data_IF_972898823061
#
_entry.id   IF_972898823061
#
_cell.length_a   1.000
_cell.length_b   1.000
_cell.length_c   1.000
_cell.angle_alpha   90.00
_cell.angle_beta   90.00
_cell.angle_gamma   90.00
#
_symmetry.space_group_name_H-M   'P 1'
#
loop_
_entity.id
_entity.type
_entity.pdbx_description
1 polymer ?
#
# COMPACT_ATOMS: atom_id res chain seq x y z
N UNK A 1 6.63 -3.93 -9.69
CA UNK A 1 6.32 -4.29 -11.22
C UNK A 1 5.15 -5.09 -10.79
N UNK A 2 5.24 -6.53 -10.46
CA UNK A 2 4.68 -7.10 -10.65
C UNK A 2 2.80 -7.10 -9.48
N UNK A 3 3.32 -6.92 -8.15
CA UNK A 3 2.19 -6.55 -7.30
C UNK A 3 0.89 -5.38 -8.02
N UNK A 4 1.68 -4.46 -8.46
CA UNK A 4 1.02 -3.47 -9.07
C UNK A 4 0.15 -4.18 -10.26
N UNK A 5 1.06 -4.48 -10.96
CA UNK A 5 0.09 -5.81 -12.37
C UNK A 5 -1.44 -6.04 -11.69
N UNK A 6 -0.83 -7.31 -10.80
CA UNK A 6 -2.17 -7.77 -10.27
C UNK A 6 -3.34 -7.30 -9.60
N UNK A 7 -2.69 -5.68 -8.78
CA UNK A 7 -3.83 -5.14 -8.04
C UNK A 7 -5.19 -4.38 -9.38
N UNK A 8 -3.95 -3.81 -10.65
CA UNK A 8 -5.00 -3.44 -11.27
C UNK A 8 -5.74 -4.52 -12.06
N UNK A 9 -5.28 -5.56 -12.38
CA UNK A 9 -6.28 -7.00 -13.07
C UNK A 9 -6.90 -7.20 -11.88
N UNK A 10 -7.22 -7.37 -10.44
CA UNK A 10 -7.88 -7.99 -9.46
C UNK A 10 -8.69 -7.01 -9.05
N UNK A 11 -8.55 -5.68 -8.87
CA UNK A 11 -9.55 -5.02 -7.95
C UNK A 11 -10.08 -3.41 -9.00
N UNK A 12 -9.15 -3.16 -10.07
CA UNK A 12 -9.53 -2.12 -11.08
C UNK A 12 -10.13 -2.81 -12.26
N UNK A 13 -10.37 -3.62 -13.02
CA UNK A 13 -10.29 -4.44 -14.28
C UNK A 13 -10.23 -3.16 -15.54
N UNK A 14 -10.77 -3.80 -16.23
CA UNK A 14 -10.56 -3.23 -17.77
C UNK A 14 -12.12 -2.50 -18.56
N UNK A 15 -13.03 -2.64 -17.75
CA UNK A 15 -14.24 -2.12 -18.29
C UNK A 15 -15.08 -1.16 -17.50
N UNK A 16 -14.55 0.08 -17.48
CA UNK A 16 -14.71 1.38 -16.87
C UNK A 16 -15.49 2.07 -18.07
N UNK A 17 -16.91 3.23 -18.00
CA UNK A 17 -16.90 3.99 -19.19
C UNK A 17 -16.49 5.14 -19.09
N UNK A 18 -15.46 5.43 -18.50
CA UNK A 18 -14.64 6.96 -18.58
C UNK A 18 -12.68 6.27 -18.09
N UNK A 19 -12.04 6.75 -18.35
CA UNK A 19 -10.18 7.28 -18.13
C UNK A 19 -10.93 7.53 -16.46
N UNK A 20 -10.29 6.15 -15.86
CA UNK A 20 -10.05 6.59 -14.31
C UNK A 20 -8.76 7.47 -14.02
N UNK A 21 -8.81 8.76 -12.98
CA UNK A 21 -8.20 9.43 -12.68
C UNK A 21 -6.99 8.74 -11.07
N UNK A 22 -6.26 8.45 -11.41
CA UNK A 22 -4.99 7.76 -10.95
C UNK A 22 -4.02 8.87 -10.56
N UNK A 23 -3.60 8.82 -9.38
CA UNK A 23 -2.30 9.47 -8.37
C UNK A 23 -1.44 8.19 -8.33
N UNK A 24 -0.05 8.32 -8.72
CA UNK A 24 1.07 8.12 -8.17
C UNK A 24 2.00 8.84 -6.91
N UNK A 25 2.00 8.44 -6.23
CA UNK A 25 2.86 8.98 -5.02
C UNK A 25 4.45 9.00 -4.45
N UNK A 26 5.01 9.59 -4.87
CA UNK A 26 6.11 9.06 -4.80
C UNK A 26 7.01 8.42 -5.94
N UNK A 27 6.03 9.22 -7.74
CA UNK A 27 6.58 8.88 -8.52
C UNK A 27 8.16 8.86 -9.41
N UNK A 28 8.79 9.48 -9.12
CA UNK A 28 10.09 9.70 -9.22
C UNK A 28 10.63 8.27 -9.90
N UNK A 29 10.82 8.46 -11.52
CA UNK A 29 11.93 6.98 -11.79
C UNK A 29 12.77 7.22 -11.60
N UNK A 30 13.37 6.24 -10.93
CA UNK A 30 14.99 6.04 -10.15
C UNK A 30 14.87 4.32 -11.44
N UNK A 31 14.01 3.28 -11.15
CA UNK A 31 14.16 2.30 -11.72
C UNK A 31 13.28 1.16 -12.42
N UNK A 32 12.22 2.19 -13.20
CA UNK A 32 10.89 2.28 -13.67
C UNK A 32 9.50 3.03 -13.21
N UNK A 33 8.78 2.84 -14.17
CA UNK A 33 7.40 3.62 -13.35
C UNK A 33 6.20 2.97 -13.93
N UNK A 34 5.35 2.80 -12.40
CA UNK A 34 4.00 2.12 -13.31
C UNK A 34 3.54 2.91 -14.11
N UNK A 35 3.55 4.04 -14.86
CA UNK A 35 2.78 4.58 -15.99
C UNK A 35 2.54 3.72 -17.28
N UNK A 36 3.64 2.82 -17.42
CA UNK A 36 3.64 1.82 -18.77
C UNK A 36 1.86 0.66 -18.85
N UNK A 37 1.75 0.45 -16.87
CA UNK A 37 0.95 -0.53 -16.53
C UNK A 37 -0.61 0.35 -17.07
N UNK A 38 -0.33 1.99 -17.65
CA UNK A 38 -1.89 2.93 -17.13
C UNK A 38 -1.74 3.62 -18.75
N UNK A 39 -2.27 2.63 -19.87
CA UNK A 39 -2.57 3.26 -20.70
C UNK A 39 -3.87 4.57 -21.03
N UNK A 40 -3.72 5.80 -21.52
CA UNK A 40 -4.42 6.66 -21.89
C UNK A 40 -5.45 6.62 -21.79
N UNK A 41 -5.85 5.76 -22.59
CA UNK A 41 -7.28 5.35 -22.72
C UNK A 41 -8.33 4.95 -21.81
N UNK A 42 -7.46 4.36 -21.17
CA UNK A 42 -8.29 3.94 -19.54
C UNK A 42 -7.89 4.81 -18.52
N UNK A 43 -6.52 5.67 -18.10
CA UNK A 43 -6.29 5.86 -17.19
C UNK A 43 -6.01 7.47 -17.24
N UNK A 44 -5.99 8.52 -16.59
CA UNK A 44 -5.75 10.02 -16.62
C UNK A 44 -4.51 9.71 -15.50
N UNK A 45 -3.28 9.65 -15.78
CA UNK A 45 -2.07 9.45 -15.06
C UNK A 45 -1.83 10.46 -14.23
N UNK A 46 -1.65 11.32 -13.34
CA UNK A 46 -0.48 12.10 -12.77
C UNK A 46 0.65 11.44 -11.52
N UNK A 47 2.10 11.82 -12.41
CA UNK A 47 2.94 10.80 -11.41
C UNK A 47 3.16 12.40 -10.23
N UNK A 48 3.55 12.54 -8.80
CA UNK A 48 3.73 13.31 -7.69
C UNK A 48 4.77 12.82 -6.73
N UNK A 49 5.42 13.93 -7.05
CA UNK A 49 6.65 13.73 -6.06
C UNK A 49 7.26 14.96 -5.11
N UNK A 50 8.23 15.39 -4.19
CA UNK A 50 8.33 15.92 -3.54
C UNK A 50 9.45 16.77 -4.43
N UNK A 51 10.77 16.32 -5.20
CA UNK A 51 11.37 16.55 -5.98
C UNK A 51 11.17 16.37 -7.99
N UNK A 52 11.22 17.85 -8.34
CA UNK A 52 11.11 17.54 -10.20
C UNK A 52 12.01 16.27 -10.82
N UNK A 53 11.19 15.11 -11.88
CA UNK A 53 12.07 14.80 -12.15
C UNK A 53 11.33 13.63 -13.65
N UNK A 54 12.01 12.59 -13.65
CA UNK A 54 11.16 11.66 -14.89
C UNK A 54 10.18 11.02 -14.22
N UNK A 55 9.02 10.98 -14.70
CA UNK A 55 7.84 10.58 -14.09
C UNK A 55 7.16 11.54 -13.18
N UNK A 56 7.92 12.85 -13.39
CA UNK A 56 6.81 13.71 -12.01
C UNK A 56 5.72 15.00 -12.73
N UNK A 57 4.83 14.70 -12.70
CA UNK A 57 3.78 15.95 -12.93
C UNK A 57 3.48 16.50 -12.43
N UNK A 58 3.52 16.75 -11.12
CA UNK A 58 3.00 17.39 -10.32
C UNK A 58 3.69 17.57 -9.31
N UNK A 59 5.11 18.53 -8.52
CA UNK A 59 5.50 18.65 -7.56
C UNK A 59 5.13 19.20 -6.51
N UNK A 60 4.93 18.55 -5.28
CA UNK A 60 4.14 19.37 -3.82
C UNK A 60 5.18 19.82 -3.20
N UNK A 61 4.66 21.04 -3.43
CA UNK A 61 5.28 22.03 -2.02
C UNK A 61 5.25 21.73 -0.73
N UNK A 62 4.69 20.86 -0.03
CA UNK A 62 5.29 20.44 1.30
C UNK A 62 4.89 18.76 1.42
N UNK A 63 5.65 17.82 1.86
CA UNK A 63 5.29 16.09 1.95
C UNK A 63 4.06 15.62 2.32
N UNK A 64 3.04 16.75 3.47
CA UNK A 64 2.20 15.97 4.24
C UNK A 64 1.32 16.85 3.96
N UNK A 65 0.69 17.88 3.22
CA UNK A 65 0.00 19.19 2.58
C UNK A 65 0.10 18.97 1.49
N UNK A 66 -1.18 18.76 0.26
CA UNK A 66 -1.48 18.79 -0.88
C UNK A 66 -2.45 19.60 -1.49
N UNK A 67 -2.53 21.18 -1.30
CA UNK A 67 -3.39 22.10 -1.26
C UNK A 67 -3.53 22.26 -2.77
N UNK A 68 -2.62 21.63 -3.88
CA UNK A 68 -3.02 21.40 -4.96
C UNK A 68 -3.84 20.42 -5.54
N UNK A 69 -4.30 19.57 -4.75
CA UNK A 69 -4.94 18.37 -5.25
C UNK A 69 -6.62 18.84 -4.52
N UNK A 70 -7.91 18.53 -4.67
CA UNK A 70 -9.31 18.78 -4.68
C UNK A 70 -9.65 17.76 -3.72
N UNK A 71 -10.64 18.30 -2.81
CA UNK A 71 -11.16 16.69 -2.05
C UNK A 71 -11.83 15.93 -3.14
N UNK A 72 -11.99 14.97 -2.74
CA UNK A 72 -12.31 13.76 -3.60
C UNK A 72 -12.31 13.88 -5.38
N UNK A 73 -10.98 14.00 -5.22
CA UNK A 73 -11.07 14.69 -6.72
C UNK A 73 -10.05 13.18 -7.78
N UNK A 74 -9.39 11.89 -7.03
CA UNK A 74 -8.99 10.97 -7.66
C UNK A 74 -9.87 9.65 -7.41
N UNK A 75 -10.03 8.62 -8.37
CA UNK A 75 -10.71 7.21 -8.43
C UNK A 75 -9.65 6.18 -8.16
N UNK A 76 -8.01 6.49 -8.16
CA UNK A 76 -7.14 5.42 -7.54
C UNK A 76 -5.86 6.58 -6.63
N UNK A 77 -5.73 6.00 -6.11
CA UNK A 77 -4.31 6.39 -6.10
C UNK A 77 -3.28 5.31 -5.66
N UNK A 78 -2.20 5.26 -5.88
CA UNK A 78 -1.14 4.61 -6.06
C UNK A 78 0.29 4.78 -5.32
N UNK A 79 1.04 3.82 -4.32
CA UNK A 79 2.29 4.48 -4.27
C UNK A 79 3.52 2.66 -4.16
N UNK A 80 4.17 3.10 -4.70
CA UNK A 80 5.43 1.58 -4.86
C UNK A 80 7.01 2.28 -4.36
N UNK A 81 7.08 1.78 -2.94
CA UNK A 81 8.92 2.28 -2.65
C UNK A 81 9.04 3.59 -2.12
N UNK A 82 7.78 4.15 -1.66
CA UNK A 82 8.28 5.64 -1.23
C UNK A 82 8.10 5.42 0.42
N UNK A 83 7.18 4.77 0.88
CA UNK A 83 6.09 5.02 2.00
C UNK A 83 7.70 4.43 3.16
N UNK A 84 8.54 4.17 3.13
CA UNK A 84 9.75 3.73 4.07
C UNK A 84 10.27 5.36 4.11
N UNK A 85 10.61 5.96 3.43
CA UNK A 85 11.06 7.18 2.90
C UNK A 85 9.72 8.39 3.82
N UNK A 86 8.53 7.98 4.27
CA UNK A 86 8.01 8.96 4.73
C UNK A 86 7.83 8.95 6.08
N UNK A 87 8.69 9.80 6.69
CA UNK A 87 8.68 10.04 8.59
C UNK A 87 7.32 9.95 8.85
N UNK A 88 6.56 10.51 8.66
CA UNK A 88 5.00 10.40 9.19
C UNK A 88 3.87 9.96 8.26
N UNK A 89 4.23 9.08 7.39
CA UNK A 89 3.38 8.12 6.64
C UNK A 89 1.88 8.54 6.76
N UNK A 90 1.51 8.69 8.35
CA UNK A 90 -0.19 8.68 8.50
C UNK A 90 -0.74 9.85 8.51
N UNK A 91 0.27 10.81 7.93
CA UNK A 91 -0.08 12.54 7.38
C UNK A 91 0.15 12.33 5.71
N UNK A 92 0.80 11.79 5.20
CA UNK A 92 0.27 11.36 3.70
C UNK A 92 -0.67 10.61 3.68
N UNK A 93 -1.42 9.40 4.84
CA UNK A 93 -2.41 9.03 4.55
C UNK A 93 -4.08 9.77 5.25
N UNK A 94 -3.43 11.08 5.59
CA UNK A 94 -4.80 11.49 5.59
C UNK A 94 -5.32 12.38 4.48
N UNK A 95 -3.89 12.40 3.79
CA UNK A 95 -4.28 13.48 2.53
C UNK A 95 -4.47 12.09 1.44
N UNK A 96 -3.70 11.09 1.10
CA UNK A 96 -4.75 10.26 0.26
C UNK A 96 -6.09 9.80 0.95
N UNK A 97 -6.77 9.84 1.78
CA UNK A 97 -7.61 9.53 2.01
C UNK A 97 -8.78 11.06 1.47
N UNK A 98 -8.28 12.04 2.06
CA UNK A 98 -9.36 12.94 1.47
C UNK A 98 -9.47 13.46 -0.03
N UNK A 99 -8.13 13.22 -0.95
CA UNK A 99 -8.70 13.20 -2.28
C UNK A 99 -8.87 11.97 -3.09
N UNK A 100 -8.99 11.16 -2.36
CA UNK A 100 -9.90 9.61 -2.52
C UNK A 100 -11.17 10.41 -2.84
N UNK A 101 -11.68 9.73 -3.90
CA UNK A 101 -13.41 9.88 -4.04
C UNK A 101 -14.04 8.63 -3.59
N UNK A 102 -15.03 8.87 -2.80
CA UNK A 102 -15.92 7.90 -2.59
C UNK A 102 -16.02 6.63 -3.55
N UNK A 103 -15.79 5.57 -2.80
CA UNK A 103 -15.80 4.07 -3.76
C UNK A 103 -14.21 4.33 -4.11
N UNK A 104 -13.17 5.11 -4.22
CA UNK A 104 -12.29 5.15 -4.71
C UNK A 104 -11.15 4.36 -3.68
N UNK A 105 -10.14 3.87 -4.82
CA UNK A 105 -8.87 2.35 -4.05
C UNK A 105 -7.63 3.18 -3.80
N UNK A 106 -6.97 3.14 -2.84
CA UNK A 106 -5.79 2.78 -2.86
C UNK A 106 -4.68 1.33 -2.58
N UNK A 107 -3.77 1.77 -3.27
CA UNK A 107 -2.99 0.28 -3.21
C UNK A 107 -1.49 0.72 -2.92
N UNK A 108 -0.88 0.67 -1.78
CA UNK A 108 0.17 1.16 -1.29
C UNK A 108 1.33 -0.39 -1.36
N UNK A 109 2.75 -0.42 -1.63
CA UNK A 109 3.43 -1.52 -1.72
C UNK A 109 4.98 -0.56 -0.96
N UNK A 110 5.34 -1.22 -0.27
CA UNK A 110 6.78 -0.94 0.41
C UNK A 110 7.49 -2.02 0.79
N UNK A 111 8.59 -1.68 1.16
CA UNK A 111 9.57 -2.87 1.91
C UNK A 111 9.61 -3.30 3.62
N UNK A 112 9.04 -4.51 3.45
CA UNK A 112 9.11 -5.13 4.38
C UNK A 112 10.61 -5.64 4.81
N UNK A 113 11.72 -6.21 3.64
CA UNK A 113 12.77 -6.48 4.60
C UNK A 113 13.85 -6.15 2.72
N UNK A 114 14.72 -5.61 3.91
CA UNK A 114 15.50 -5.24 2.71
C UNK A 114 16.98 -4.24 3.98
N UNK A 115 18.00 -4.27 3.26
CA UNK A 115 19.26 -3.55 3.79
C UNK A 115 18.92 -1.89 3.90
N UNK A 116 19.59 -1.48 5.33
CA UNK A 116 19.10 0.06 5.77
C UNK A 116 19.35 1.17 4.06
N UNK A 117 18.16 1.43 3.61
CA UNK A 117 18.31 2.07 2.28
C UNK A 117 18.30 3.48 2.27
N UNK A 118 19.16 4.42 2.36
CA UNK A 118 18.63 5.60 2.68
C UNK A 118 18.57 6.70 1.39
N UNK A 119 17.41 7.61 1.10
CA UNK A 119 17.28 8.34 0.22
C UNK A 119 16.12 9.63 -0.05
N UNK A 120 16.46 10.14 1.01
CA UNK A 120 17.64 10.32 2.21
C UNK A 120 17.34 9.60 3.52
N UNK A 121 16.06 9.73 3.53
CA UNK A 121 15.87 8.59 5.28
C UNK A 121 15.44 7.35 5.00
N UNK A 122 15.53 6.18 5.57
CA UNK A 122 14.87 5.13 5.85
C UNK A 122 14.04 4.71 7.26
N UNK A 123 12.70 5.09 7.26
CA UNK A 123 11.98 5.01 8.50
C UNK A 123 11.75 3.81 9.02
N UNK A 124 11.45 2.67 7.80
CA UNK A 124 10.20 1.87 8.07
C UNK A 124 10.18 0.17 7.16
N UNK A 125 10.00 -0.63 8.35
CA UNK A 125 9.76 -1.75 7.09
C UNK A 125 8.27 -2.08 7.68
N UNK A 126 7.74 -2.09 6.46
CA UNK A 126 5.93 -2.53 6.99
C UNK A 126 5.73 -4.31 7.28
N UNK A 127 5.01 -4.51 7.71
CA UNK A 127 4.23 -5.94 8.25
C UNK A 127 2.16 -5.59 7.54
N UNK A 128 1.87 -6.70 7.27
CA UNK A 128 0.32 -7.11 7.47
C UNK A 128 0.01 -6.15 7.95
N UNK A 129 0.05 -6.55 9.40
CA UNK A 129 -0.48 -5.45 10.35
C UNK A 129 -0.53 -4.49 10.45
N UNK A 130 0.60 -3.83 10.46
CA UNK A 130 1.01 -2.31 9.87
C UNK A 130 0.29 -1.67 8.63
N UNK A 131 0.19 -2.36 7.46
CA UNK A 131 -0.62 -2.25 5.89
C UNK A 131 -2.27 -2.05 6.56
N UNK A 132 -2.39 -3.00 6.97
CA UNK A 132 -4.04 -2.71 7.63
C UNK A 132 -4.23 -1.50 8.67
N UNK A 133 -3.04 -1.30 9.84
CA UNK A 133 -3.34 -0.06 10.35
C UNK A 133 -3.12 1.19 9.65
N UNK A 134 -2.57 1.56 9.08
CA UNK A 134 -2.82 2.57 7.93
C UNK A 134 -3.96 3.12 7.70
N UNK A 135 -4.31 1.82 6.77
CA UNK A 135 -5.79 2.02 6.42
C UNK A 135 -7.03 2.50 7.43
N UNK A 136 -6.84 1.23 8.28
CA UNK A 136 -7.94 1.66 9.37
C UNK A 136 -7.66 3.22 9.75
N UNK A 137 -6.29 3.81 9.98
CA UNK A 137 -5.70 5.03 10.84
C UNK A 137 -6.56 5.77 10.06
N UNK A 138 -7.18 5.90 9.04
CA UNK A 138 -8.04 7.01 8.17
C UNK A 138 -9.50 6.49 7.63
N UNK A 139 -9.65 5.23 8.52
CA UNK A 139 -11.08 4.18 8.22
C UNK A 139 -11.26 4.48 6.92
N UNK A 140 -10.13 3.76 6.16
CA UNK A 140 -10.04 3.01 4.84
C UNK A 140 -10.46 1.32 5.16
N UNK A 141 -11.91 1.19 4.28
CA UNK A 141 -12.00 -0.75 4.20
C UNK A 141 -11.31 -1.28 3.56
N UNK A 142 -10.25 -2.48 4.24
CA UNK A 142 -9.19 -3.10 4.23
C UNK A 142 -9.78 -4.30 3.22
N UNK A 143 -9.02 -4.00 1.70
CA UNK A 143 -9.61 -5.27 1.10
C UNK A 143 -9.00 -6.18 0.48
N UNK A 144 -7.17 -5.70 1.13
CA UNK A 144 -6.10 -6.27 0.49
C UNK A 144 -4.94 -5.90 1.95
N UNK A 145 -4.54 -7.09 2.41
CA UNK A 145 -3.24 -6.75 3.24
C UNK A 145 -2.17 -8.56 2.73
N UNK A 146 -0.99 -7.86 2.80
CA UNK A 146 0.23 -9.06 2.95
C UNK A 146 1.26 -8.61 3.11
N UNK A 147 2.29 -9.36 3.40
CA UNK A 147 3.79 -9.51 3.43
C UNK A 147 4.37 -10.95 3.16
N UNK A 148 5.25 -10.90 2.04
CA UNK A 148 5.61 -11.94 1.05
C UNK A 148 5.08 -12.70 0.20
N UNK A 149 3.70 -12.19 0.68
CA UNK A 149 2.69 -13.05 -0.44
C UNK A 149 2.84 -13.04 -1.91
N UNK A 150 2.45 -14.29 -2.79
CA UNK A 150 2.31 -14.41 -4.15
C UNK A 150 1.66 -15.28 -4.51
N UNK A 151 1.10 -15.08 -5.79
CA UNK A 151 0.08 -15.86 -6.68
C UNK A 151 0.52 -17.75 -6.89
N UNK A 152 -0.33 -18.41 -6.76
CA UNK A 152 0.20 -20.04 -6.49
C UNK A 152 1.42 -20.24 -7.77
N UNK A 153 1.71 -20.62 -7.71
CA UNK A 153 3.14 -20.91 -8.66
C UNK A 153 3.94 -20.05 -8.96
N UNK A 154 4.07 -18.83 -8.45
CA UNK A 154 4.79 -17.46 -8.80
C UNK A 154 5.92 -17.25 -7.57
N UNK A 155 6.14 -18.10 -6.67
CA UNK A 155 7.35 -17.91 -5.78
C UNK A 155 8.97 -17.71 -6.40
N UNK A 156 9.34 -18.01 -7.46
CA UNK A 156 10.20 -17.85 -8.14
C UNK A 156 10.35 -16.90 -8.56
N UNK A 157 9.37 -15.54 -8.59
CA UNK A 157 9.57 -14.29 -9.51
C UNK A 157 8.70 -13.08 -8.23
N UNK A 158 7.88 -13.54 -7.71
CA UNK A 158 7.19 -12.94 -6.57
C UNK A 158 8.09 -12.47 -5.04
N UNK A 159 8.51 -13.57 -4.97
CA UNK A 159 9.58 -13.48 -4.13
C UNK A 159 11.44 -13.72 -4.12
N UNK A 160 11.67 -12.65 -4.05
CA UNK A 160 13.09 -12.81 -3.14
C UNK A 160 13.74 -12.22 -2.23
N UNK A 161 14.51 -13.22 -0.94
CA UNK A 161 14.89 -13.06 0.02
C UNK A 161 15.91 -12.06 0.19
N UNK A 162 15.66 -10.96 1.12
CA UNK A 162 16.06 -9.89 1.65
C UNK A 162 15.37 -8.57 0.54
N UNK A 163 14.93 -8.85 -0.04
CA UNK A 163 14.00 -7.82 -1.41
C UNK A 163 12.56 -7.78 -0.94
N UNK A 164 12.16 -8.40 0.29
CA UNK A 164 10.57 -8.36 0.87
C UNK A 164 9.47 -7.19 0.68
N UNK A 165 8.32 -7.39 0.29
CA UNK A 165 7.39 -6.62 0.55
C UNK A 165 6.44 -6.39 0.97
N UNK A 166 5.49 -5.75 1.85
CA UNK A 166 4.74 -5.85 1.73
C UNK A 166 3.25 -4.72 1.00
N UNK A 167 2.41 -5.34 0.78
CA UNK A 167 0.75 -4.74 0.30
C UNK A 167 -0.21 -4.44 0.74
N UNK A 168 -0.98 -3.21 0.56
CA UNK A 168 -2.23 -2.97 0.62
C UNK A 168 -3.15 -2.50 -0.10
N UNK A 169 -4.48 -3.26 -0.14
CA UNK A 169 -5.46 -2.04 -0.99
C UNK A 169 -6.60 -1.92 -0.05
N UNK A 170 -6.69 -0.63 0.09
CA UNK A 170 -8.22 -0.48 0.68
C UNK A 170 -9.16 0.40 -0.01
N UNK A 171 -10.54 0.66 -0.22
CA UNK A 171 -11.39 1.85 -0.85
C UNK A 171 -11.65 2.81 0.62
N UNK A 172 -12.11 4.09 0.36
CA UNK A 172 -12.73 4.64 0.64
C UNK A 172 -14.33 4.73 0.33
N UNK A 173 -14.71 4.67 1.72
CA UNK A 173 -16.81 4.20 1.73
C UNK A 173 -17.08 5.65 2.34
N UNK A 174 -16.56 6.98 2.50
CA UNK A 174 -16.89 8.39 3.11
C UNK A 174 -16.34 9.43 1.66
N UNK A 175 -16.96 10.63 2.09
CA UNK A 175 -16.95 11.88 1.20
C UNK A 175 -16.29 12.70 2.52
N UNK A 176 -15.43 13.69 1.94
CA UNK A 176 -14.80 15.02 2.46
C UNK A 176 -13.32 14.51 2.60
N UNK A 177 -12.97 15.13 3.71
CA UNK A 177 -12.17 15.28 4.38
C UNK A 177 -11.55 13.72 5.28
N UNK A 178 -10.02 13.54 5.75
CA UNK A 178 -9.74 12.01 5.97
C UNK A 178 -10.48 12.07 7.72
N UNK A 179 -11.00 11.04 7.89
CA UNK A 179 -11.48 10.71 9.02
C UNK A 179 -10.78 9.46 9.81
N UNK A 180 -9.79 9.89 10.82
CA UNK A 180 -8.75 9.41 12.09
C UNK A 180 -9.47 8.67 13.02
N UNK A 181 -8.95 7.45 13.30
CA UNK A 181 -9.69 6.67 14.43
C UNK A 181 -10.12 7.66 15.65
N UNK A 182 -11.04 7.22 16.35
CA UNK A 182 -11.37 8.08 17.51
C UNK A 182 -10.34 7.09 18.88
N UNK A 183 -9.45 8.18 19.40
CA UNK A 183 -8.43 7.49 20.04
C UNK A 183 -8.73 7.60 21.55
N UNK A 184 -10.10 7.68 22.00
CA UNK A 184 -10.74 6.91 23.12
C UNK A 184 -11.16 6.13 23.03
N UNK A 185 -11.93 5.34 21.82
CA UNK A 185 -12.72 4.14 22.21
C UNK A 185 -11.83 3.23 20.61
N UNK A 186 -10.79 3.80 19.99
CA UNK A 186 -9.90 2.86 19.68
C UNK A 186 -9.36 1.41 20.58
N UNK A 187 -9.63 -0.05 20.43
CA UNK A 187 -8.96 -0.87 20.82
C UNK A 187 -8.54 -1.69 19.12
N UNK A 188 -7.46 -2.31 19.74
CA UNK A 188 -6.45 -2.70 18.83
C UNK A 188 -7.05 -4.32 18.23
N UNK A 189 -7.31 -4.23 17.18
CA UNK A 189 -8.30 -5.67 16.90
C UNK A 189 -6.97 -6.31 15.76
N UNK A 190 -6.09 -7.60 16.50
CA UNK A 190 -5.63 -7.98 15.74
C UNK A 190 -6.23 -8.62 14.39
N UNK A 191 -5.37 -8.24 12.87
CA UNK A 191 -6.10 -8.92 11.92
C UNK A 191 -6.25 -10.23 11.84
N UNK A 192 -7.62 -10.57 11.65
CA UNK A 192 -7.63 -11.89 10.89
C UNK A 192 -6.95 -12.16 9.25
N UNK A 193 -5.37 -11.81 9.04
CA UNK A 193 -4.73 -11.50 7.92
C UNK A 193 -5.01 -12.47 7.06
N UNK A 194 -5.63 -13.74 6.86
CA UNK A 194 -5.54 -14.68 6.30
C UNK A 194 -7.13 -14.42 5.05
N UNK A 195 -8.42 -13.25 5.46
CA UNK A 195 -8.91 -12.98 5.20
C UNK A 195 -8.91 -11.58 4.15
N UNK A 196 -7.87 -11.33 4.61
CA UNK A 196 -7.25 -9.92 3.47
C UNK A 196 -5.87 -10.72 2.49
N UNK A 197 -6.00 -11.91 2.09
CA UNK A 197 -5.00 -12.24 1.48
C UNK A 197 -5.31 -11.96 -0.14
N UNK A 198 -6.92 -12.04 -0.26
CA UNK A 198 -7.17 -12.06 -2.20
C UNK A 198 -6.90 -13.14 -2.79
N UNK A 199 -6.39 -14.22 -2.30
CA UNK A 199 -5.95 -15.66 -3.21
C UNK A 199 -4.50 -15.66 -2.90
N UNK A 200 -3.89 -14.57 -2.32
CA UNK A 200 -2.04 -14.93 -2.41
C UNK A 200 -1.58 -15.86 -1.37
N UNK A 201 -0.86 -16.66 -1.67
CA UNK A 201 -0.12 -17.27 -0.21
C UNK A 201 0.81 -16.33 0.43
N UNK A 202 1.05 -16.58 1.42
CA UNK A 202 2.16 -15.70 2.09
C UNK A 202 3.22 -16.62 2.07
N UNK A 203 4.00 -15.85 2.11
CA UNK A 203 5.71 -16.70 2.35
C UNK A 203 5.72 -17.73 3.64
N UNK A 204 6.03 -19.02 3.62
CA UNK A 204 5.94 -19.41 5.59
C UNK A 204 7.29 -19.98 5.19
N UNK A 205 8.52 -19.36 5.60
CA UNK A 205 9.49 -20.44 6.07
C UNK A 205 8.93 -21.94 7.27
N UNK A 206 9.51 -23.19 6.20
CA UNK A 206 9.06 -24.38 6.84
C UNK A 206 10.06 -24.99 8.19
N UNK A 207 10.93 -23.85 8.49
CA UNK A 207 11.66 -24.18 9.51
C UNK A 207 11.28 -23.52 10.82
N UNK A 208 10.87 -21.88 10.42
CA UNK A 208 10.60 -21.39 11.85
C UNK A 208 8.84 -21.64 12.22
N UNK A 209 8.10 -22.30 11.03
CA UNK A 209 6.70 -22.38 11.30
C UNK A 209 6.88 -24.03 12.11
N UNK A 210 7.85 -24.67 12.16
CA UNK A 210 8.08 -26.43 12.74
C UNK A 210 8.53 -25.77 14.26
N UNK A 211 9.27 -24.66 14.69
CA UNK A 211 9.46 -23.64 15.90
C UNK A 211 8.96 -23.35 16.46
N UNK A 212 7.98 -22.47 16.10
CA UNK A 212 6.50 -21.22 16.46
C UNK A 212 5.19 -22.22 16.80
N UNK A 213 5.35 -23.53 15.81
CA UNK A 213 4.35 -24.74 16.66
C UNK A 213 4.52 -25.20 17.43
N UNK A 214 5.97 -25.60 17.95
CA UNK A 214 6.77 -25.92 19.41
C UNK A 214 6.26 -25.23 20.25
N UNK A 215 6.94 -23.95 19.75
CA UNK A 215 6.96 -23.11 21.29
C UNK A 215 5.53 -23.24 21.84
N UNK A 216 4.46 -22.55 20.73
CA UNK A 216 3.14 -22.39 21.49
C UNK A 216 2.67 -23.82 21.79
N UNK A 217 3.10 -25.06 21.65
CA UNK A 217 2.34 -26.23 22.30
C UNK A 217 3.11 -26.31 23.29
N UNK A 218 4.05 -25.37 23.80
CA UNK A 218 4.93 -25.42 25.63
C UNK A 218 4.10 -24.42 25.61
N UNK A 219 4.11 -23.20 25.51
CA UNK A 219 3.51 -21.98 26.31
C UNK A 219 1.81 -22.56 27.07
N UNK A 220 1.57 -22.93 25.31
CA UNK A 220 -0.58 -23.58 26.24
C UNK A 220 -0.01 -24.86 27.32
N UNK A 221 0.75 -25.56 27.56
CA UNK A 221 1.03 -26.55 28.73
C UNK A 221 1.55 -25.72 30.00
N UNK A 222 1.89 -24.30 29.48
CA UNK A 222 2.38 -23.33 30.45
C UNK A 222 1.20 -22.40 31.36
N UNK A 223 0.39 -22.22 30.71
CA UNK A 223 -0.71 -21.50 31.31
C UNK A 223 -1.86 -22.54 31.46
#
# INVERSE_FOLDING_TARGET
>A
MLRMEWFLEKFVGKNHPSPLKILDVGSYDVNGTYRKLLPDDQFEYMGMDMETGPNVDLVVDTPYSWPQLETDSFDIVISGQAFEHNEFFWLTMEEIARILKPGGLVCIIAPNGFEEHRFPVDCYRFFTDGMMAMARYVQLDVLHASTNAFPEGKKNTWYKEGEEDAMMVAQKNYSGPAKIVDRKSYSCQPAEQEKFLSGLKPFQNPQENLIQKLLMKIYRKMA
#
